data_IF_609466301482
#
_entry.id   IF_609466301482
#
_cell.length_a   1.000
_cell.length_b   1.000
_cell.length_c   1.000
_cell.angle_alpha   90.00
_cell.angle_beta   90.00
_cell.angle_gamma   90.00
#
_symmetry.space_group_name_H-M   'P 1'
#
loop_
_entity.id
_entity.type
_entity.pdbx_description
1 polymer ?
#
# COMPACT_ATOMS: atom_id res chain seq x y z
N UNK A 1 -1.52 -11.77 -25.30
CA UNK A 1 -1.63 -10.93 -26.50
C UNK A 1 -1.62 -9.51 -26.08
N UNK A 2 -0.22 -9.22 -26.41
CA UNK A 2 0.02 -7.18 -25.52
C UNK A 2 -0.53 -7.27 -26.36
N UNK A 3 -1.43 -6.06 -26.19
CA UNK A 3 -2.09 -4.70 -26.99
C UNK A 3 -1.00 -4.19 -27.63
N UNK A 4 -1.50 -3.78 -29.50
CA UNK A 4 -0.74 -2.76 -30.08
C UNK A 4 0.03 -1.70 -29.13
N UNK A 5 1.30 -1.57 -28.93
CA UNK A 5 1.72 -0.34 -28.28
C UNK A 5 2.01 0.50 -30.00
N UNK A 6 1.01 1.72 -29.29
CA UNK A 6 1.11 2.90 -30.36
C UNK A 6 2.84 2.94 -30.37
N UNK A 7 3.00 3.54 -31.58
CA UNK A 7 4.45 3.44 -32.33
C UNK A 7 5.21 5.50 -31.01
N UNK A 8 6.22 4.82 -30.52
CA UNK A 8 7.07 5.88 -30.24
C UNK A 8 6.74 6.20 -28.89
N UNK A 9 7.77 5.19 -27.53
CA UNK A 9 8.87 5.90 -26.64
C UNK A 9 8.96 4.48 -25.81
N UNK A 10 10.17 4.62 -26.04
CA UNK A 10 10.51 3.55 -24.47
C UNK A 10 10.53 3.83 -23.10
N UNK A 11 9.59 2.93 -22.82
CA UNK A 11 9.31 3.10 -21.10
C UNK A 11 10.78 3.54 -20.62
N UNK A 12 10.62 4.03 -20.16
CA UNK A 12 11.79 4.43 -18.95
C UNK A 12 12.37 3.56 -18.07
N UNK A 13 13.57 3.41 -18.77
CA UNK A 13 14.35 2.78 -17.61
C UNK A 13 14.95 3.15 -16.78
N UNK A 14 14.37 2.95 -15.55
CA UNK A 14 14.75 3.63 -14.17
C UNK A 14 16.31 2.66 -14.03
N UNK A 15 17.52 3.65 -13.59
CA UNK A 15 18.57 2.80 -13.50
C UNK A 15 19.05 3.78 -11.83
N UNK A 16 20.00 2.70 -11.06
CA UNK A 16 20.18 3.19 -9.72
C UNK A 16 20.83 4.53 -9.88
N UNK A 17 21.18 5.53 -10.75
CA UNK A 17 21.99 6.96 -10.75
C UNK A 17 20.78 7.96 -10.69
N UNK A 18 19.63 7.33 -11.54
CA UNK A 18 18.27 8.13 -11.24
C UNK A 18 17.76 8.11 -9.65
N UNK A 19 18.13 7.48 -8.75
CA UNK A 19 17.85 7.88 -7.28
C UNK A 19 17.21 9.36 -6.77
N UNK A 20 18.23 9.86 -7.34
CA UNK A 20 17.92 11.15 -6.47
C UNK A 20 16.83 12.08 -6.96
N UNK A 21 16.60 11.61 -8.15
CA UNK A 21 15.59 12.20 -8.80
C UNK A 21 14.19 11.49 -8.56
N UNK A 22 14.35 10.46 -8.46
CA UNK A 22 13.18 9.41 -7.61
C UNK A 22 12.86 9.53 -6.78
N UNK A 23 13.60 9.96 -5.83
CA UNK A 23 13.45 10.37 -4.31
C UNK A 23 12.83 11.92 -4.24
N UNK A 24 13.10 12.40 -5.13
CA UNK A 24 12.33 14.17 -5.42
C UNK A 24 11.03 14.10 -5.94
N UNK A 25 11.00 13.08 -7.02
CA UNK A 25 9.56 12.61 -7.05
C UNK A 25 8.93 12.24 -5.68
N UNK A 26 9.02 11.27 -5.39
CA UNK A 26 8.06 10.22 -4.63
C UNK A 26 8.29 11.13 -3.08
N UNK A 27 8.91 12.06 -2.82
CA UNK A 27 8.79 13.15 -1.85
C UNK A 27 7.88 14.18 -1.97
N UNK A 28 8.16 14.78 -3.23
CA UNK A 28 6.94 15.31 -3.67
C UNK A 28 5.34 15.23 -3.72
N UNK A 29 5.13 13.79 -4.11
CA UNK A 29 3.92 12.98 -3.98
C UNK A 29 3.78 12.99 -2.65
N UNK A 30 4.78 12.39 -1.45
CA UNK A 30 4.46 12.62 -0.01
C UNK A 30 4.31 13.42 0.67
N UNK A 31 4.92 14.29 0.28
CA UNK A 31 4.99 15.53 1.10
C UNK A 31 4.07 16.77 0.68
N UNK A 32 3.36 16.55 -0.34
CA UNK A 32 2.12 17.44 -0.44
C UNK A 32 0.95 17.49 0.27
N UNK A 33 0.93 18.94 0.88
CA UNK A 33 -0.27 19.16 2.07
C UNK A 33 -1.62 19.04 1.93
N UNK A 34 -1.98 19.34 1.00
CA UNK A 34 -3.17 19.47 0.65
C UNK A 34 -4.14 17.85 0.85
N UNK A 35 -3.46 16.79 1.10
CA UNK A 35 -4.63 15.79 1.35
C UNK A 35 -5.93 15.53 2.59
N UNK A 36 -6.38 15.25 1.71
CA UNK A 36 -8.12 14.76 2.53
C UNK A 36 -8.04 13.44 3.34
N UNK A 37 -6.96 12.54 2.80
CA UNK A 37 -7.08 11.35 3.18
C UNK A 37 -5.85 10.48 3.31
N UNK A 38 -5.42 9.03 4.12
CA UNK A 38 -4.55 8.77 3.78
C UNK A 38 -4.54 7.71 2.76
N UNK A 39 -5.40 7.34 1.77
CA UNK A 39 -5.03 6.66 1.05
C UNK A 39 -4.28 6.37 0.14
N UNK A 40 -3.37 8.00 -0.12
CA UNK A 40 -2.16 7.73 -0.94
C UNK A 40 -0.71 7.43 -0.45
N UNK A 41 -0.87 7.80 1.27
CA UNK A 41 -0.13 7.21 2.33
C UNK A 41 0.21 5.36 2.45
N UNK A 42 -1.48 5.44 2.41
CA UNK A 42 -1.68 3.59 2.41
C UNK A 42 -0.86 2.51 1.56
N UNK A 43 -1.09 3.01 0.00
CA UNK A 43 -0.42 2.82 -1.50
C UNK A 43 1.17 2.91 -1.51
N UNK A 44 1.35 3.66 -0.72
CA UNK A 44 2.87 4.17 -0.63
C UNK A 44 3.52 3.06 0.01
N UNK A 45 2.81 2.86 1.28
CA UNK A 45 4.02 2.22 2.50
C UNK A 45 3.34 0.29 1.74
N UNK A 46 2.06 0.42 1.21
CA UNK A 46 1.81 -0.76 0.31
C UNK A 46 2.85 -1.22 -0.74
N UNK A 47 2.98 0.07 -1.35
CA UNK A 47 4.10 -0.61 -2.29
C UNK A 47 5.51 -1.07 -1.87
N UNK A 48 5.89 -0.04 -0.82
CA UNK A 48 7.39 -0.29 -0.06
C UNK A 48 7.26 -1.99 0.27
N UNK A 49 6.11 -2.34 0.58
CA UNK A 49 6.65 -3.43 1.04
C UNK A 49 6.27 -4.90 0.07
N UNK A 50 5.06 -4.86 -1.50
CA UNK A 50 4.77 -5.72 -2.09
C UNK A 50 5.57 -5.88 -3.20
N UNK A 51 6.38 -4.87 -3.65
CA UNK A 51 7.81 -4.81 -4.47
C UNK A 51 8.46 -5.69 -3.76
N UNK A 52 9.21 -6.27 -2.53
CA UNK A 52 9.89 -6.77 -1.49
C UNK A 52 9.39 -8.40 -2.06
N UNK A 53 8.11 -8.84 -2.70
CA UNK A 53 7.74 -10.00 -2.73
C UNK A 53 8.07 -10.24 -4.84
N UNK A 54 8.42 -9.22 -4.95
CA UNK A 54 8.52 -9.64 -6.44
C UNK A 54 9.93 -9.79 -7.19
N UNK A 55 10.55 -11.06 -7.84
CA UNK A 55 11.59 -10.49 -8.87
C UNK A 55 11.86 -10.45 -9.42
N UNK A 56 11.99 -9.04 -9.64
CA UNK A 56 12.10 -8.54 -10.91
C UNK A 56 13.33 -8.90 -12.15
N UNK A 57 12.92 -8.85 -13.08
CA UNK A 57 14.47 -9.39 -14.55
C UNK A 57 14.68 -7.97 -14.81
N UNK A 58 15.99 -7.89 -14.77
CA UNK A 58 16.55 -6.94 -15.08
C UNK A 58 15.95 -6.08 -16.58
N UNK A 59 16.11 -4.98 -16.75
CA UNK A 59 15.73 -4.21 -17.53
C UNK A 59 13.88 -4.43 -18.09
N UNK A 60 13.20 -5.54 -17.90
CA UNK A 60 11.82 -5.27 -17.62
C UNK A 60 11.06 -4.81 -16.74
N UNK A 61 9.62 -4.49 -17.05
CA UNK A 61 8.70 -4.24 -16.92
C UNK A 61 8.83 -5.66 -14.93
N UNK A 62 8.10 -4.44 -14.08
CA UNK A 62 7.84 -5.40 -12.83
C UNK A 62 6.26 -5.93 -12.88
N UNK A 63 5.18 -6.82 -13.07
CA UNK A 63 4.72 -7.12 -13.11
C UNK A 63 3.93 -7.03 -11.61
N UNK A 64 3.33 -6.36 -10.68
CA UNK A 64 2.86 -6.13 -9.36
C UNK A 64 1.45 -6.60 -9.17
N UNK A 65 0.96 -7.83 -9.27
CA UNK A 65 -0.86 -7.94 -8.62
C UNK A 65 -1.21 -6.97 -7.80
N UNK A 66 -1.82 -6.14 -7.53
CA UNK A 66 -2.88 -5.27 -6.85
C UNK A 66 -3.42 -5.78 -5.38
N UNK A 67 -3.71 -6.93 -5.69
CA UNK A 67 -3.50 -8.26 -4.71
C UNK A 67 -2.46 -7.98 -3.42
N UNK A 68 -1.66 -8.12 -4.11
CA UNK A 68 -0.33 -7.98 -2.64
C UNK A 68 -0.41 -6.24 -2.01
N UNK A 69 -0.33 -5.52 -3.12
CA UNK A 69 -0.79 -4.06 -2.24
C UNK A 69 -2.25 -4.04 -1.53
N UNK A 70 -3.19 -4.49 -1.83
CA UNK A 70 -3.98 -4.86 -0.83
C UNK A 70 -3.91 -5.43 0.76
N UNK A 71 -3.34 -7.01 0.56
CA UNK A 71 -2.64 -7.37 1.85
C UNK A 71 -1.71 -6.63 2.59
N UNK A 72 -1.00 -5.51 1.65
CA UNK A 72 0.02 -4.70 2.71
C UNK A 72 -1.10 -3.96 3.60
N UNK A 73 -2.02 -3.35 2.52
CA UNK A 73 -2.67 -2.31 3.09
C UNK A 73 -3.77 -2.81 4.50
N UNK A 74 -4.32 -4.35 4.63
CA UNK A 74 -4.89 -4.54 5.39
C UNK A 74 -4.01 -4.70 6.51
N UNK A 75 -2.39 -5.34 6.46
CA UNK A 75 -1.55 -4.94 7.35
C UNK A 75 -1.14 -3.95 8.16
N UNK A 76 -1.01 -3.10 7.16
CA UNK A 76 -0.73 -1.76 7.84
C UNK A 76 -1.88 -1.30 8.99
N UNK A 77 -3.18 -1.22 8.32
CA UNK A 77 -4.31 -0.20 8.46
C UNK A 77 -5.18 -1.36 10.20
N UNK A 78 -4.65 -2.35 10.23
CA UNK A 78 -5.03 -3.58 11.25
C UNK A 78 -4.45 -2.77 12.65
N UNK A 79 -3.36 -2.67 12.92
CA UNK A 79 -3.56 -1.75 14.32
C UNK A 79 -4.17 -0.50 14.38
N UNK A 80 -3.72 0.21 13.51
CA UNK A 80 -4.49 1.30 13.11
C UNK A 80 -5.92 1.74 13.40
N UNK A 81 -7.07 0.61 12.53
CA UNK A 81 -8.52 0.48 13.50
C UNK A 81 -8.46 0.09 14.52
N UNK A 82 -7.84 0.23 15.46
CA UNK A 82 -7.81 -0.15 16.89
C UNK A 82 -8.09 1.42 17.19
N UNK A 83 -9.02 1.94 18.18
CA UNK A 83 -9.33 2.89 19.05
C UNK A 83 -7.61 2.93 19.63
N UNK A 84 -7.26 4.43 19.86
CA UNK A 84 -6.07 5.21 20.63
C UNK A 84 -6.80 6.02 21.33
N UNK A 85 -6.43 5.95 23.04
CA UNK A 85 -7.37 6.36 24.00
C UNK A 85 -8.55 6.34 23.99
N UNK A 86 -9.16 5.61 23.59
CA UNK A 86 -10.53 5.05 23.15
C UNK A 86 -11.17 5.80 21.89
N UNK A 87 -10.29 6.97 21.47
CA UNK A 87 -10.72 7.69 20.14
C UNK A 87 -11.00 6.83 19.01
N UNK A 88 -11.70 6.44 18.44
CA UNK A 88 -11.30 5.75 16.78
C UNK A 88 -11.35 6.82 15.77
N UNK A 89 -9.66 6.56 15.34
CA UNK A 89 -9.03 7.83 14.56
C UNK A 89 -9.72 7.85 13.26
N UNK A 90 -9.38 8.97 12.82
CA UNK A 90 -9.91 9.65 11.57
C UNK A 90 -8.61 9.26 10.72
N UNK A 91 -9.15 8.59 9.83
CA UNK A 91 -8.21 8.61 8.15
C UNK A 91 -8.45 9.33 7.04
N UNK A 92 -9.14 10.81 7.43
CA UNK A 92 -9.44 11.86 6.59
C UNK A 92 -9.84 12.69 7.28
N UNK A 93 -9.80 13.88 6.37
CA UNK A 93 -10.23 15.49 7.04
C UNK A 93 -11.80 15.73 6.29
N UNK A 94 -12.72 16.35 7.54
CA UNK A 94 -13.88 16.98 7.07
C UNK A 94 -15.14 15.33 8.03
N UNK A 95 -15.86 16.20 8.87
CA UNK A 95 -16.76 15.37 9.45
C UNK A 95 -18.07 14.65 9.09
N UNK A 96 -18.08 14.37 7.39
CA UNK A 96 -19.50 14.34 6.44
C UNK A 96 -18.83 13.01 5.86
N UNK A 97 -17.23 12.47 5.79
CA UNK A 97 -16.96 11.36 4.61
C UNK A 97 -16.15 9.92 5.63
N UNK A 98 -16.32 9.14 4.88
CA UNK A 98 -15.41 7.76 5.21
C UNK A 98 -14.63 7.34 4.46
N UNK A 99 -13.05 7.44 5.36
CA UNK A 99 -12.07 6.55 4.73
C UNK A 99 -12.60 4.96 4.02
N UNK A 100 -12.81 4.91 3.10
CA UNK A 100 -13.40 3.49 2.81
C UNK A 100 -12.40 2.30 2.92
N UNK A 101 -11.28 2.54 2.74
CA UNK A 101 -9.79 1.32 2.85
C UNK A 101 -9.65 1.25 4.29
N UNK A 102 -9.79 1.99 5.13
CA UNK A 102 -9.93 2.02 6.60
C UNK A 102 -10.85 1.26 7.09
N UNK A 103 -12.19 1.49 6.52
CA UNK A 103 -13.75 1.67 7.03
C UNK A 103 -13.25 -0.30 6.68
N UNK A 104 -12.91 -0.52 6.00
CA UNK A 104 -12.87 -2.16 4.91
C UNK A 104 -11.93 -2.88 5.92
N UNK A 105 -10.78 -2.26 6.35
CA UNK A 105 -10.09 -2.97 7.34
C UNK A 105 -11.13 -2.88 8.91
N UNK A 106 -11.94 -1.68 9.35
CA UNK A 106 -12.75 -1.99 10.56
C UNK A 106 -13.42 -2.95 10.25
N UNK A 107 -14.27 -3.39 9.25
CA UNK A 107 -15.48 -3.92 9.67
C UNK A 107 -14.71 -5.50 9.46
N UNK A 108 -13.78 -5.51 9.04
CA UNK A 108 -13.03 -6.76 8.88
C UNK A 108 -13.05 -7.18 10.52
N UNK A 109 -12.04 -6.40 11.35
CA UNK A 109 -11.55 -6.58 12.84
C UNK A 109 -12.82 -5.99 13.44
N UNK A 110 -13.57 -5.43 13.67
CA UNK A 110 -14.67 -5.52 14.16
C UNK A 110 -15.90 -7.32 14.34
N UNK A 111 -15.75 -7.78 13.23
CA UNK A 111 -16.80 -9.47 13.07
C UNK A 111 -15.97 -10.04 13.69
N UNK A 112 -14.74 -10.07 14.30
CA UNK A 112 -13.94 -10.69 14.92
C UNK A 112 -13.09 -10.69 16.47
N UNK A 113 -12.72 -9.65 16.41
CA UNK A 113 -11.90 -9.00 17.55
C UNK A 113 -10.28 -9.98 17.76
N UNK A 114 -10.05 -11.00 17.11
CA UNK A 114 -8.74 -11.29 16.88
C UNK A 114 -7.62 -10.77 16.40
N UNK A 115 -6.46 -11.26 16.36
CA UNK A 115 -5.24 -10.79 15.69
C UNK A 115 -5.24 -11.43 13.89
N UNK A 116 -4.83 -10.75 13.30
CA UNK A 116 -5.16 -11.02 11.62
C UNK A 116 -4.76 -12.22 11.67
N UNK A 117 -3.67 -12.97 12.34
CA UNK A 117 -3.03 -14.52 11.95
C UNK A 117 -4.27 -15.62 12.14
N UNK A 118 -4.44 -14.91 13.39
CA UNK A 118 -5.84 -16.24 14.10
C UNK A 118 -6.74 -15.96 13.30
N UNK A 119 -7.65 -15.02 13.01
CA UNK A 119 -8.59 -14.93 11.94
C UNK A 119 -8.56 -15.81 10.52
N UNK A 120 -7.35 -15.90 10.22
CA UNK A 120 -7.46 -16.65 9.11
C UNK A 120 -7.09 -18.13 9.13
N UNK A 121 -6.72 -18.26 10.27
CA UNK A 121 -6.86 -19.95 10.90
C UNK A 121 -8.29 -20.87 10.37
N UNK A 122 -9.65 -19.86 10.33
CA UNK A 122 -11.06 -20.55 9.95
C UNK A 122 -11.18 -20.96 8.24
N UNK A 123 -11.76 -21.24 7.77
CA UNK A 123 -12.45 -21.20 6.47
C UNK A 123 -13.13 -20.11 6.79
N UNK A 124 -14.07 -19.47 7.67
CA UNK A 124 -15.13 -18.38 7.80
C UNK A 124 -13.89 -17.04 7.75
N UNK A 125 -13.41 -17.21 8.20
CA UNK A 125 -12.14 -15.81 8.38
C UNK A 125 -11.54 -15.61 7.53
N UNK A 126 -10.77 -16.50 6.69
CA UNK A 126 -9.91 -16.75 5.43
C UNK A 126 -10.63 -15.93 4.24
N UNK A 127 -12.10 -16.62 4.27
CA UNK A 127 -13.29 -16.25 3.21
C UNK A 127 -13.33 -14.45 3.32
N UNK A 128 -13.34 -14.13 4.55
CA UNK A 128 -13.70 -12.88 4.69
C UNK A 128 -12.20 -11.72 4.17
N UNK A 129 -11.53 -12.47 4.72
CA UNK A 129 -9.85 -11.62 4.02
C UNK A 129 -9.85 -11.60 2.93
N UNK A 130 -10.10 -12.64 1.98
CA UNK A 130 -9.82 -12.51 0.85
C UNK A 130 -10.91 -11.66 0.33
N UNK A 131 -12.17 -11.71 0.86
CA UNK A 131 -13.47 -10.75 0.14
C UNK A 131 -12.85 -9.47 0.46
N UNK A 132 -11.80 -8.92 1.57
CA UNK A 132 -11.50 -7.48 1.91
C UNK A 132 -10.64 -7.14 0.90
N UNK A 133 -9.53 -8.20 0.65
CA UNK A 133 -8.30 -8.30 0.03
C UNK A 133 -9.04 -7.52 -1.11
N UNK A 134 -10.35 -8.41 -2.50
CA UNK A 134 -10.99 -8.01 -3.11
C UNK A 134 -11.29 -6.28 -2.87
N UNK A 135 -12.46 -6.11 -2.30
CA UNK A 135 -12.41 -4.83 -2.20
C UNK A 135 -11.75 -3.62 -2.05
N UNK A 136 -10.29 -4.01 -1.45
CA UNK A 136 -9.36 -2.96 -0.92
C UNK A 136 -8.80 -2.72 -2.38
N UNK A 137 -8.80 -3.97 -3.54
CA UNK A 137 -7.93 -3.88 -4.70
C UNK A 137 -8.71 -3.31 -5.19
N UNK A 138 -9.24 -3.39 -5.46
CA UNK A 138 -10.53 -2.21 -6.30
C UNK A 138 -10.66 -0.91 -5.82
N UNK A 139 -10.80 -0.77 -4.49
CA UNK A 139 -10.63 0.69 -4.02
C UNK A 139 -9.32 1.36 -4.18
N UNK A 140 -8.33 0.49 -4.36
CA UNK A 140 -6.78 0.80 -4.47
C UNK A 140 -6.72 1.23 -6.36
N UNK A 141 -6.70 0.61 -7.32
CA UNK A 141 -7.55 1.17 -8.46
C UNK A 141 -8.21 2.16 -8.64
N UNK A 142 -9.04 2.41 -8.43
CA UNK A 142 -10.46 3.57 -8.57
C UNK A 142 -10.08 5.07 -8.37
N UNK A 143 -8.91 4.59 -6.75
CA UNK A 143 -9.07 6.20 -6.16
C UNK A 143 -7.25 6.31 -5.91
N UNK A 144 -6.50 6.00 -4.95
CA UNK A 144 -5.05 6.07 -4.98
C UNK A 144 -4.51 6.09 -6.27
N UNK A 145 -4.09 4.73 -6.61
CA UNK A 145 -3.24 4.55 -8.49
C UNK A 145 -3.14 5.51 -9.19
N UNK A 146 -4.59 5.77 -9.83
CA UNK A 146 -4.43 7.06 -10.66
C UNK A 146 -4.08 8.18 -10.41
N UNK A 147 -4.13 8.54 -8.85
CA UNK A 147 -3.89 9.79 -8.31
C UNK A 147 -2.58 10.09 -7.74
N UNK A 148 -1.96 8.92 -7.26
CA UNK A 148 -1.01 8.78 -6.76
C UNK A 148 0.64 9.99 -7.66
N UNK A 149 0.67 9.65 -8.93
CA UNK A 149 1.63 10.16 -9.49
C UNK A 149 1.15 11.76 -10.68
N UNK A 150 -0.02 12.26 -9.80
CA UNK A 150 -0.52 13.32 -9.67
C UNK A 150 -0.06 14.72 -8.69
N UNK A 151 0.51 15.80 -8.63
CA UNK A 151 0.97 16.53 -8.39
C UNK A 151 0.59 17.58 -8.89
N UNK A 152 0.26 18.63 -7.60
CA UNK A 152 -0.34 19.74 -8.50
C UNK A 152 -1.40 19.74 -9.41
N UNK A 153 -1.94 19.22 -10.05
CA UNK A 153 -2.84 19.09 -11.25
C UNK A 153 -1.62 18.50 -12.25
N UNK A 154 -0.68 18.15 -12.21
CA UNK A 154 0.63 17.54 -12.89
C UNK A 154 0.99 16.11 -13.16
N UNK A 155 0.57 15.25 -13.89
CA UNK A 155 0.92 13.76 -14.40
C UNK A 155 2.75 13.88 -14.43
N UNK A 156 3.14 13.54 -13.26
CA UNK A 156 4.70 12.91 -13.47
C UNK A 156 4.60 11.39 -13.15
N UNK A 157 5.19 10.71 -14.70
CA UNK A 157 4.92 9.28 -14.67
C UNK A 157 6.59 8.88 -13.99
N UNK A 158 6.19 8.11 -12.90
CA UNK A 158 7.91 7.73 -12.41
C UNK A 158 8.11 6.86 -11.74
N UNK A 159 6.84 5.92 -11.53
CA UNK A 159 6.51 4.66 -10.85
C UNK A 159 5.80 3.71 -11.76
N UNK A 160 4.96 4.20 -12.78
CA UNK A 160 4.21 3.32 -14.06
C UNK A 160 3.60 4.13 -14.71
N UNK A 161 3.49 3.79 -16.06
CA UNK A 161 2.67 4.66 -17.12
C UNK A 161 1.37 4.92 -16.64
N UNK A 162 0.71 6.38 -17.18
CA UNK A 162 -0.42 6.70 -16.79
C UNK A 162 -1.58 6.57 -17.95
N UNK A 163 -2.05 5.78 -18.61
CA UNK A 163 -3.21 5.73 -19.87
C UNK A 163 -3.47 6.68 -19.33
N UNK A 164 -4.03 6.97 -21.05
CA UNK A 164 -4.70 8.50 -21.45
C UNK A 164 -6.12 8.37 -20.52
N UNK A 165 -6.56 7.14 -20.66
CA UNK A 165 -7.80 7.12 -20.06
C UNK A 165 -7.99 7.40 -18.35
N UNK A 166 -6.71 7.40 -17.86
CA UNK A 166 -6.94 7.82 -16.80
C UNK A 166 -6.79 9.15 -16.24
N UNK A 167 -6.83 9.81 -17.51
CA UNK A 167 -6.26 11.16 -17.31
C UNK A 167 -7.72 11.71 -17.13
N UNK A 168 -7.79 13.18 -16.47
CA UNK A 168 -9.16 13.51 -16.20
C UNK A 168 -10.58 12.59 -15.34
N UNK A 169 -9.87 11.73 -14.75
CA UNK A 169 -10.66 10.70 -13.84
C UNK A 169 -11.62 11.64 -12.96
N UNK A 170 -11.06 12.75 -12.10
CA UNK A 170 -11.34 13.37 -11.13
C UNK A 170 -12.18 12.79 -9.76
N UNK A 171 -12.87 12.48 -9.61
CA UNK A 171 -13.89 11.39 -8.50
C UNK A 171 -14.36 10.16 -8.94
N UNK A 172 -14.49 9.68 -10.51
CA UNK A 172 -14.96 8.81 -10.91
C UNK A 172 -13.94 7.48 -10.77
N UNK A 173 -14.15 6.38 -11.13
CA UNK A 173 -14.07 5.31 -11.24
C UNK A 173 -13.38 5.00 -12.29
N UNK A 174 -12.26 4.07 -12.82
CA UNK A 174 -11.72 3.51 -14.14
C UNK A 174 -12.79 2.43 -14.74
N UNK A 175 -13.05 2.75 -16.08
CA UNK A 175 -13.68 1.55 -16.31
C UNK A 175 -12.66 0.44 -16.59
N UNK A 176 -13.80 -0.83 -16.35
CA UNK A 176 -13.20 -2.26 -16.18
C UNK A 176 -12.37 -2.60 -17.26
N UNK A 177 -12.83 -2.28 -18.42
CA UNK A 177 -11.81 -2.19 -19.86
C UNK A 177 -10.35 -2.16 -19.51
N UNK A 178 -10.39 -0.55 -19.15
CA UNK A 178 -9.23 0.10 -18.66
C UNK A 178 -8.00 -0.33 -17.91
N UNK A 179 -8.30 -1.91 -17.20
CA UNK A 179 -7.75 -2.62 -15.98
C UNK A 179 -7.87 -4.00 -16.44
N UNK A 180 -6.02 -4.47 -16.33
CA UNK A 180 -5.55 -5.60 -16.38
C UNK A 180 -5.88 -6.25 -15.16
N UNK A 181 -5.58 -7.67 -15.33
CA UNK A 181 -6.14 -8.78 -14.73
C UNK A 181 -5.25 -9.86 -14.59
N UNK A 182 -4.61 -10.48 -13.58
CA UNK A 182 -4.29 -11.41 -13.55
C UNK A 182 -5.23 -12.77 -13.72
N UNK A 183 -4.59 -13.95 -13.66
CA UNK A 183 -5.32 -15.47 -13.45
C UNK A 183 -6.94 -15.54 -12.66
N UNK A 184 -6.69 -14.82 -11.57
CA UNK A 184 -7.34 -14.77 -10.17
C UNK A 184 -8.14 -13.37 -10.37
N UNK A 185 -8.06 -12.54 -11.48
CA UNK A 185 -9.16 -11.82 -11.90
C UNK A 185 -9.09 -10.35 -10.83
N UNK A 186 -7.80 -10.49 -10.24
CA UNK A 186 -7.41 -9.52 -9.67
C UNK A 186 -6.71 -8.14 -10.71
N UNK A 187 -6.55 -7.13 -10.11
CA UNK A 187 -6.33 -6.25 -11.01
C UNK A 187 -4.22 -5.99 -10.86
N UNK A 188 -3.98 -5.97 -12.23
CA UNK A 188 -2.52 -5.78 -12.43
C UNK A 188 -1.76 -4.08 -12.55
N UNK A 189 -0.93 -4.05 -11.79
CA UNK A 189 -0.02 -2.99 -12.22
C UNK A 189 1.49 -2.79 -12.23
N UNK A 190 1.63 -2.80 -13.78
CA UNK A 190 2.91 -2.68 -13.96
C UNK A 190 3.60 -1.07 -14.32
N UNK A 191 4.68 -1.66 -13.06
CA UNK A 191 6.03 -1.18 -12.55
C UNK A 191 6.79 -0.86 -13.95
N UNK A 192 7.63 0.26 -14.36
CA UNK A 192 8.28 0.96 -15.34
C UNK A 192 9.65 -0.15 -14.85
N UNK A 193 10.80 -0.30 -15.97
CA UNK A 193 11.92 -1.16 -15.24
C UNK A 193 13.06 -0.38 -14.72
N UNK A 194 13.09 -1.37 -13.60
CA UNK A 194 14.05 -1.22 -12.18
C UNK A 194 13.47 -0.01 -11.46
N UNK A 195 11.87 0.29 -11.61
CA UNK A 195 10.98 0.88 -10.29
C UNK A 195 11.37 -0.11 -9.07
N UNK A 196 11.13 -1.23 -9.06
CA UNK A 196 10.70 -2.22 -8.05
C UNK A 196 12.11 -2.72 -7.28
N UNK A 197 13.21 -2.54 -7.93
CA UNK A 197 14.62 -2.31 -7.48
C UNK A 197 15.01 -1.28 -6.75
N UNK A 198 14.79 0.36 -6.96
CA UNK A 198 15.14 1.13 -6.72
C UNK A 198 14.17 1.30 -5.64
N UNK A 199 12.65 1.02 -5.54
CA UNK A 199 12.18 1.32 -4.38
C UNK A 199 12.53 0.26 -2.89
N UNK A 200 13.19 -0.90 -3.82
CA UNK A 200 13.51 -1.48 -2.54
C UNK A 200 15.15 -1.00 -1.85
N UNK A 201 15.48 -0.62 -2.71
CA UNK A 201 17.04 0.21 -2.20
C UNK A 201 16.51 1.84 -1.91
N UNK A 202 15.44 2.45 -1.79
CA UNK A 202 15.40 3.67 -0.98
C UNK A 202 14.26 3.25 -0.35
N UNK A 203 13.57 2.31 0.22
CA UNK A 203 12.27 2.20 1.03
C UNK A 203 12.71 2.58 2.33
N UNK A 204 14.15 2.16 2.81
CA UNK A 204 14.48 2.08 4.12
C UNK A 204 14.81 4.02 4.83
N UNK A 205 14.64 4.88 3.65
CA UNK A 205 14.63 5.80 3.44
C UNK A 205 13.17 6.79 3.58
N UNK A 206 12.14 6.06 2.94
CA UNK A 206 11.03 6.76 2.49
C UNK A 206 10.44 6.48 3.37
N UNK A 207 10.02 5.35 4.29
CA UNK A 207 9.35 4.77 5.24
C UNK A 207 9.24 5.39 6.25
N UNK A 208 10.27 6.28 7.23
CA UNK A 208 9.65 7.10 8.19
C UNK A 208 9.40 8.26 7.60
N UNK A 209 9.97 8.90 6.76
CA UNK A 209 8.97 9.71 6.46
C UNK A 209 7.25 9.95 5.41
N UNK A 210 6.76 8.74 5.11
CA UNK A 210 5.54 8.25 5.05
C UNK A 210 4.97 8.04 6.15
N UNK A 211 5.56 7.18 6.97
CA UNK A 211 4.94 7.46 8.73
C UNK A 211 4.53 8.55 9.62
N UNK A 212 5.83 9.27 9.64
CA UNK A 212 5.80 10.57 10.32
C UNK A 212 4.82 11.67 9.53
N UNK A 213 4.52 12.01 8.13
CA UNK A 213 3.89 12.39 7.97
C UNK A 213 2.48 12.17 7.97
N UNK A 214 2.30 10.86 7.77
CA UNK A 214 1.00 9.98 7.86
C UNK A 214 0.30 10.58 9.89
N UNK A 215 1.40 10.40 10.42
CA UNK A 215 1.30 10.67 12.42
C UNK A 215 0.64 12.29 12.11
N UNK A 216 1.45 12.37 11.39
CA UNK A 216 0.93 14.27 11.78
C UNK A 216 -0.57 14.41 10.84
N UNK A 217 -0.87 14.33 9.90
CA UNK A 217 -2.11 14.33 9.08
C UNK A 217 -2.79 13.73 10.08
N UNK A 218 -2.95 12.92 10.56
CA UNK A 218 -4.02 11.74 11.81
C UNK A 218 -3.81 12.65 13.19
N UNK A 219 -3.24 13.25 13.78
CA UNK A 219 -3.18 14.23 14.30
C UNK A 219 -4.19 15.08 14.42
N UNK A 220 -3.40 16.21 13.28
CA UNK A 220 -4.26 17.20 12.38
C UNK A 220 -5.89 16.82 12.37
N UNK A 221 -6.12 16.01 11.52
CA UNK A 221 -7.64 15.25 11.32
C UNK A 221 -8.41 14.85 12.52
N UNK A 222 -7.98 14.50 13.69
CA UNK A 222 -8.36 14.52 15.55
C UNK A 222 -7.98 15.18 16.49
N UNK A 223 -7.76 16.60 16.34
CA UNK A 223 -7.61 17.40 16.88
C UNK A 223 -6.70 17.10 18.13
N UNK A 224 -5.64 16.33 17.89
CA UNK A 224 -4.51 15.51 18.44
C UNK A 224 -3.37 16.64 18.55
N UNK A 225 -3.15 17.87 17.99
CA UNK A 225 -1.98 18.56 17.77
C UNK A 225 -1.36 18.89 19.18
N UNK A 226 -1.62 18.69 20.68
CA UNK A 226 -1.43 18.80 21.76
C UNK A 226 -0.08 17.77 22.43
N UNK A 227 -0.70 16.39 21.52
CA UNK A 227 -0.28 15.26 21.93
C UNK A 227 0.35 14.76 20.73
N UNK A 228 1.03 14.91 20.34
CA UNK A 228 1.55 14.60 18.54
C UNK A 228 2.91 13.40 18.93
N UNK A 229 2.87 12.82 20.24
CA UNK A 229 3.73 11.40 21.02
C UNK A 229 4.49 10.68 20.02
N UNK A 230 5.34 10.17 20.62
CA UNK A 230 5.90 9.08 19.95
C UNK A 230 4.55 8.00 20.17
N UNK A 231 3.96 8.09 21.14
CA UNK A 231 2.77 7.00 21.46
C UNK A 231 1.50 7.04 20.51
N UNK A 232 1.46 7.94 19.47
CA UNK A 232 0.92 8.01 18.13
C UNK A 232 0.99 7.52 17.19
N UNK A 233 2.20 7.56 16.94
CA UNK A 233 3.12 7.18 16.20
C UNK A 233 3.27 5.84 16.70
N UNK A 234 3.44 5.25 17.23
CA UNK A 234 4.02 3.51 17.89
C UNK A 234 2.45 3.01 17.81
N UNK A 235 1.46 3.91 18.18
CA UNK A 235 0.01 3.17 17.46
C UNK A 235 0.02 2.55 16.25
N UNK A 236 0.20 3.89 15.62
CA UNK A 236 -0.25 3.65 14.20
C UNK A 236 0.53 2.17 13.38
N UNK A 237 2.06 2.64 13.91
CA UNK A 237 2.93 1.82 13.50
C UNK A 237 3.93 1.15 14.50
N UNK A 238 3.19 -0.14 14.80
CA UNK A 238 3.93 -0.70 16.10
C UNK A 238 4.76 -1.62 16.02
N UNK A 239 5.22 -1.51 14.53
CA UNK A 239 6.22 -2.41 14.02
C UNK A 239 7.43 -1.43 12.85
N UNK A 240 7.49 -0.55 13.29
CA UNK A 240 8.27 0.35 12.74
C UNK A 240 9.91 -0.42 12.47
N UNK A 241 10.62 -0.65 13.71
CA UNK A 241 11.22 -1.86 13.86
C UNK A 241 11.47 -3.16 13.55
N UNK A 242 10.63 -3.54 12.65
CA UNK A 242 10.71 -5.11 11.96
C UNK A 242 11.07 -4.88 11.04
N UNK A 243 12.41 -4.51 10.88
CA UNK A 243 13.27 -4.72 9.83
C UNK A 243 13.26 -6.74 9.65
N UNK A 244 13.20 -6.97 8.70
CA UNK A 244 13.27 -8.34 7.99
C UNK A 244 14.06 -9.12 8.53
N UNK A 245 13.10 -9.86 9.35
CA UNK A 245 14.25 -11.28 9.92
C UNK A 245 15.44 -11.93 9.39
N UNK A 246 16.52 -11.35 9.43
CA UNK A 246 17.83 -12.11 9.11
C UNK A 246 17.49 -13.76 8.33
N UNK A 247 17.68 -14.09 7.07
CA UNK A 247 17.44 -15.35 6.37
C UNK A 247 17.64 -16.17 7.40
N UNK A 248 18.95 -16.28 8.61
CA UNK A 248 19.11 -17.50 9.21
C UNK A 248 18.05 -17.19 10.14
N UNK A 249 17.43 -16.55 10.75
CA UNK A 249 16.32 -16.58 11.99
C UNK A 249 15.55 -16.90 11.38
N UNK A 250 15.00 -16.98 9.84
CA UNK A 250 14.03 -17.06 9.26
C UNK A 250 13.81 -19.14 8.90
N UNK A 251 15.16 -19.33 8.64
CA UNK A 251 15.07 -20.69 8.93
C UNK A 251 15.05 -21.22 10.03
N UNK A 252 15.76 -20.92 10.98
CA UNK A 252 15.39 -20.87 12.13
C UNK A 252 14.13 -21.20 13.03
N UNK A 253 13.31 -20.04 12.57
CA UNK A 253 11.49 -20.15 12.91
C UNK A 253 11.15 -21.57 12.09
N UNK A 254 11.32 -21.44 10.84
CA UNK A 254 10.53 -22.57 9.96
C UNK A 254 10.93 -23.61 10.69
N UNK A 255 11.95 -24.34 10.94
CA UNK A 255 12.42 -25.29 11.61
C UNK A 255 11.42 -25.77 12.89
N UNK A 256 11.52 -24.70 13.86
CA UNK A 256 11.29 -24.58 15.25
C UNK A 256 9.79 -24.85 15.11
N UNK A 257 9.01 -24.29 14.06
CA UNK A 257 7.72 -24.69 13.66
C UNK A 257 7.44 -25.54 12.86
N UNK A 258 8.56 -26.53 12.29
CA UNK A 258 8.22 -27.50 11.25
C UNK A 258 7.60 -27.43 10.73
N UNK A 259 7.77 -26.17 9.78
CA UNK A 259 6.40 -25.07 8.52
C UNK A 259 5.29 -25.05 8.96
N UNK A 260 4.74 -25.52 10.16
CA UNK A 260 3.28 -25.27 10.37
C UNK A 260 2.94 -23.68 10.55
N UNK A 261 1.24 -23.15 10.83
CA UNK A 261 1.43 -22.16 10.54
C UNK A 261 1.08 -21.86 12.36
N UNK A 262 1.79 -20.64 12.90
CA UNK A 262 2.16 -20.10 14.77
C UNK A 262 0.80 -20.15 15.20
N UNK A 263 -0.39 -20.23 14.73
CA UNK A 263 -1.40 -20.13 15.25
C UNK A 263 -2.42 -21.53 15.00
N UNK A 264 -2.79 -21.97 13.91
CA UNK A 264 -3.27 -23.22 13.82
C UNK A 264 -2.65 -24.68 13.57
N UNK A 265 -1.51 -24.46 13.68
CA UNK A 265 -0.46 -25.74 13.57
C UNK A 265 -0.87 -26.44 12.24
N UNK A 266 -1.41 -25.92 11.15
CA UNK A 266 -1.65 -26.40 9.77
C UNK A 266 -0.52 -25.98 8.93
N UNK A 267 0.12 -26.99 8.26
CA UNK A 267 1.05 -26.96 6.95
C UNK A 267 0.68 -26.25 5.63
#
# INVERSE_FOLDING_TARGET
MVPDSPAGTGFPQVRPEDAPEFLEHFLRVVSESRRTTSYKLILVLSLLDAVKLTSPAAGLPTRLPVRHLAERAIQILWPQVRPFNDLALRQMSGAKGTAKIPEAVARLRSRTGESLGRLRCSPAGEARYQETVREIAWLLVWWPIPRLQTVLGEVVEFLWPVPHSWRGIGNDKLPDAAIDRDEAGYPVLWLFPGVADLLIRVGGLLRPHVEDTWTLQVADWNNLRQDPSLALRSHLFPNADRSSLPDSLRELLIAIHHGHCFWCERS
#
